data_IF_880075792919
#
_entry.id   IF_880075792919
#
_cell.length_a   1.000
_cell.length_b   1.000
_cell.length_c   1.000
_cell.angle_alpha   90.00
_cell.angle_beta   90.00
_cell.angle_gamma   90.00
#
_symmetry.space_group_name_H-M   'P 1'
#
loop_
_entity.id
_entity.type
_entity.pdbx_description
1 polymer ?
#
# COMPACT_ATOMS: atom_id res chain seq x y z
N UNK A 1 -17.41 -18.91 -31.93
CA UNK A 1 -16.08 -17.96 -31.73
C UNK A 1 -16.40 -17.27 -30.32
N UNK A 2 -14.87 -16.73 -30.31
CA UNK A 2 -14.69 -15.50 -29.28
C UNK A 2 -14.99 -14.22 -29.83
N UNK A 3 -15.50 -13.16 -28.88
CA UNK A 3 -16.26 -12.23 -29.19
C UNK A 3 -15.30 -10.64 -28.94
N UNK A 4 -14.53 -11.03 -28.01
CA UNK A 4 -13.13 -10.35 -27.70
C UNK A 4 -12.38 -10.54 -26.71
N UNK A 5 -11.45 -9.86 -26.39
CA UNK A 5 -10.01 -9.84 -25.37
C UNK A 5 -9.64 -8.74 -24.95
N UNK A 6 -9.49 -8.18 -23.52
CA UNK A 6 -8.67 -7.37 -23.24
C UNK A 6 -7.67 -7.79 -21.92
N UNK A 7 -6.68 -7.19 -21.93
CA UNK A 7 -5.53 -7.28 -21.11
C UNK A 7 -5.34 -5.91 -20.59
N UNK A 8 -4.43 -6.00 -19.33
CA UNK A 8 -3.89 -4.93 -18.67
C UNK A 8 -2.79 -5.68 -18.48
N UNK A 9 -1.13 -5.24 -18.72
CA UNK A 9 -0.25 -5.58 -17.91
C UNK A 9 0.41 -4.49 -16.91
N UNK A 10 0.27 -5.17 -15.56
CA UNK A 10 0.50 -4.10 -14.62
C UNK A 10 1.87 -3.66 -13.91
N UNK A 11 2.86 -4.36 -14.77
CA UNK A 11 3.62 -4.46 -14.37
C UNK A 11 4.35 -3.50 -15.67
N UNK A 12 4.01 -2.88 -16.35
CA UNK A 12 4.46 -2.17 -17.39
C UNK A 12 4.23 -0.66 -16.97
N UNK A 13 3.12 -0.13 -15.85
CA UNK A 13 2.45 0.66 -15.52
C UNK A 13 3.61 1.43 -14.49
N UNK A 14 4.12 2.68 -15.17
CA UNK A 14 5.15 3.35 -14.27
C UNK A 14 4.62 4.16 -12.80
N UNK A 15 3.39 3.98 -12.74
CA UNK A 15 2.87 4.64 -11.88
C UNK A 15 2.59 3.70 -10.42
N UNK A 16 2.49 2.50 -10.58
CA UNK A 16 2.18 1.37 -10.28
C UNK A 16 3.28 -0.01 -9.83
N UNK A 17 4.07 0.16 -10.53
CA UNK A 17 5.02 -0.89 -10.50
C UNK A 17 4.58 -2.45 -10.78
N UNK A 18 3.67 -2.95 -10.50
CA UNK A 18 2.76 -4.46 -10.55
C UNK A 18 1.93 -3.90 -9.99
N UNK A 19 1.18 -5.38 -9.54
CA UNK A 19 0.24 -5.47 -8.96
C UNK A 19 -0.14 -6.87 -7.99
N UNK A 20 -0.99 -7.14 -7.07
CA UNK A 20 -1.64 -6.29 -6.81
C UNK A 20 -1.40 -5.34 -5.58
N UNK A 21 -0.14 -5.58 -4.73
CA UNK A 21 0.54 -5.02 -4.34
C UNK A 21 1.87 -4.86 -3.86
N UNK A 22 2.85 -4.38 -3.32
CA UNK A 22 4.22 -4.41 -2.85
C UNK A 22 4.42 -5.79 -1.69
N UNK A 23 5.08 -6.54 -2.32
CA UNK A 23 5.60 -7.95 -1.64
C UNK A 23 7.03 -7.62 -0.84
N UNK A 24 6.80 -8.04 0.60
CA UNK A 24 7.78 -8.02 0.84
C UNK A 24 9.27 -8.95 0.92
N UNK A 25 10.73 -9.24 0.61
CA UNK A 25 11.26 -9.83 0.18
C UNK A 25 11.44 -10.69 1.80
N UNK A 26 12.33 -11.89 1.78
CA UNK A 26 12.81 -12.49 3.12
C UNK A 26 13.89 -11.48 3.77
N UNK A 27 13.40 -11.45 5.42
CA UNK A 27 13.86 -10.80 6.13
C UNK A 27 13.68 -9.07 5.99
N UNK A 28 13.01 -8.75 5.21
CA UNK A 28 12.59 -7.32 4.86
C UNK A 28 11.74 -6.79 6.37
N UNK A 29 10.49 -7.71 6.50
CA UNK A 29 9.04 -7.63 7.32
C UNK A 29 9.97 -7.33 8.79
N UNK A 30 11.13 -8.44 9.11
CA UNK A 30 11.68 -8.76 10.46
C UNK A 30 13.03 -7.47 10.67
N UNK A 31 13.74 -6.78 9.82
CA UNK A 31 14.28 -6.09 9.88
C UNK A 31 13.94 -4.55 9.88
N UNK A 32 12.65 -4.14 8.95
CA UNK A 32 12.49 -2.75 8.61
C UNK A 32 10.83 -2.55 8.98
N UNK A 33 9.99 -3.77 9.45
CA UNK A 33 8.64 -4.15 9.39
C UNK A 33 8.22 -2.87 9.89
N UNK A 34 8.95 -2.36 11.40
CA UNK A 34 8.32 -1.07 11.88
C UNK A 34 8.90 0.07 11.76
N UNK A 35 8.97 0.34 10.27
CA UNK A 35 9.19 1.34 9.47
C UNK A 35 8.15 1.80 8.37
N UNK A 36 7.59 0.41 8.21
CA UNK A 36 6.38 0.32 7.02
C UNK A 36 5.38 2.07 7.11
N UNK A 37 5.29 2.34 8.69
CA UNK A 37 4.54 3.17 8.95
C UNK A 37 4.70 4.27 9.68
N UNK A 38 5.73 4.43 9.99
CA UNK A 38 6.62 5.16 11.16
C UNK A 38 6.27 6.45 10.75
N UNK A 39 5.75 7.53 10.94
CA UNK A 39 5.67 9.15 10.18
C UNK A 39 7.13 9.43 10.61
N UNK A 40 7.67 10.45 9.20
CA UNK A 40 8.87 11.05 9.30
C UNK A 40 8.03 12.61 9.09
N UNK A 41 8.67 13.12 10.67
CA UNK A 41 8.18 13.94 10.87
C UNK A 41 6.45 14.13 10.18
N UNK A 42 6.52 15.54 9.58
CA UNK A 42 5.13 15.70 8.96
C UNK A 42 4.51 14.81 8.06
N UNK A 43 5.39 13.74 7.52
CA UNK A 43 5.02 13.13 6.58
C UNK A 43 4.64 11.78 7.45
N UNK A 44 3.31 11.56 7.19
CA UNK A 44 2.59 10.21 7.50
C UNK A 44 2.48 8.89 6.48
N UNK A 45 2.25 7.94 6.28
CA UNK A 45 2.72 7.04 5.09
C UNK A 45 1.13 6.31 5.43
N UNK A 46 0.07 6.56 4.05
CA UNK A 46 -1.06 5.28 3.71
C UNK A 46 -0.29 4.81 2.79
N UNK A 47 -1.63 4.31 1.95
CA UNK A 47 -1.82 2.80 0.90
C UNK A 47 -1.93 1.75 1.79
N UNK A 48 -2.26 0.80 0.85
CA UNK A 48 -2.83 -0.56 1.53
C UNK A 48 -1.63 -1.77 1.80
N UNK A 49 -0.32 -1.47 1.53
CA UNK A 49 0.91 -1.49 1.88
C UNK A 49 1.10 -1.20 3.87
N UNK A 50 0.44 -0.33 3.97
CA UNK A 50 0.58 -0.35 5.55
C UNK A 50 -0.28 -0.63 6.50
N UNK A 51 -1.23 -0.97 5.66
CA UNK A 51 -3.02 -1.56 6.56
C UNK A 51 -2.53 -2.44 7.63
N UNK A 52 -3.37 -2.83 8.69
CA UNK A 52 -3.06 -3.59 9.60
C UNK A 52 -4.32 -4.98 9.04
N UNK A 53 -5.30 -4.73 8.48
CA UNK A 53 -6.12 -5.27 7.77
C UNK A 53 -6.52 -5.34 6.25
N UNK A 54 -6.63 -6.94 6.03
CA UNK A 54 -6.61 -6.57 4.14
C UNK A 54 -5.71 -5.90 3.33
N UNK A 55 -4.60 -5.28 3.96
CA UNK A 55 -3.45 -5.48 3.66
C UNK A 55 -3.24 -5.64 1.70
N UNK A 56 -3.33 -5.20 0.52
CA UNK A 56 -2.96 -5.28 -0.72
C UNK A 56 -4.46 -5.63 -1.11
N UNK A 57 -5.42 -4.87 -0.90
CA UNK A 57 -7.09 -4.66 -0.97
C UNK A 57 -7.21 -3.09 -0.69
N UNK A 58 -8.77 -2.89 -1.72
CA UNK A 58 -9.31 -1.50 -1.67
C UNK A 58 -9.50 -0.93 0.10
N UNK A 59 -10.37 -2.57 1.10
CA UNK A 59 -10.43 -1.90 2.51
C UNK A 59 -9.43 -1.60 3.29
N UNK A 60 -8.03 -1.95 2.74
CA UNK A 60 -7.02 -1.98 3.18
C UNK A 60 -6.31 -0.65 3.00
N UNK A 61 -6.63 0.26 1.47
CA UNK A 61 -6.22 1.06 0.93
C UNK A 61 -7.21 2.21 1.68
N UNK A 62 -8.67 1.98 2.29
CA UNK A 62 -9.36 2.87 2.96
C UNK A 62 -9.01 2.83 4.60
N UNK A 63 -8.77 1.66 5.00
CA UNK A 63 -8.13 1.28 6.60
C UNK A 63 -7.25 2.71 6.84
N UNK A 64 -5.79 2.67 5.79
CA UNK A 64 -4.61 3.36 6.20
C UNK A 64 -4.40 4.39 5.81
N UNK A 65 -5.60 5.58 4.72
CA UNK A 65 -5.73 6.19 4.28
C UNK A 65 -6.71 7.38 5.63
N UNK A 66 -7.63 6.36 6.21
CA UNK A 66 -8.18 7.11 7.67
C UNK A 66 -7.37 7.09 8.47
N UNK A 67 -6.55 6.07 8.89
CA UNK A 67 -5.56 5.98 9.80
C UNK A 67 -4.71 7.42 9.70
N UNK A 68 -3.88 6.93 8.66
CA UNK A 68 -3.12 8.24 8.22
C UNK A 68 -3.51 9.99 8.55
N UNK A 69 -4.93 10.09 7.89
CA UNK A 69 -5.67 11.69 8.25
C UNK A 69 -5.86 11.52 9.69
N UNK A 70 -6.36 10.60 10.69
CA UNK A 70 -6.25 11.06 12.35
C UNK A 70 -4.43 10.56 12.78
N UNK A 71 -3.54 10.45 12.22
CA UNK A 71 -2.48 11.05 12.96
C UNK A 71 -1.97 12.26 12.10
N UNK A 72 -2.19 12.91 11.00
CA UNK A 72 -1.97 14.16 10.85
C UNK A 72 -3.52 15.45 11.26
N UNK A 73 -4.06 14.98 12.17
CA UNK A 73 -5.02 15.65 12.86
C UNK A 73 -4.98 15.94 14.17
N UNK A 74 -4.01 14.75 14.84
CA UNK A 74 -3.24 14.90 16.06
C UNK A 74 -2.32 15.29 16.16
N UNK A 75 -1.57 15.75 15.24
CA UNK A 75 -0.31 16.46 15.26
C UNK A 75 0.75 15.92 15.56
N UNK A 76 0.65 14.41 14.78
CA UNK A 76 1.70 13.38 15.18
C UNK A 76 3.32 13.61 14.16
#
# INVERSE_FOLDING_TARGET
DSIGYMEKNWTMDEWSGGCYTGLMTPGTMTNYGDLLRTPSGRIHWAGTETATEWMGYFDGAVESGQRAAKEVMAGE
#
